data_IF_103412016549
#
_entry.id   IF_103412016549
#
_cell.length_a   1.000
_cell.length_b   1.000
_cell.length_c   1.000
_cell.angle_alpha   90.00
_cell.angle_beta   90.00
_cell.angle_gamma   90.00
#
_symmetry.space_group_name_H-M   'P 1'
#
loop_
_entity.id
_entity.type
_entity.pdbx_description
1 polymer ?
#
# COMPACT_ATOMS: atom_id res chain seq x y z
N UNK A 1 7.14 7.41 -79.84
CA UNK A 1 5.86 7.90 -79.90
C UNK A 1 5.05 8.01 -78.77
N UNK A 2 4.53 9.09 -79.35
CA UNK A 2 3.26 9.90 -78.78
C UNK A 2 2.84 9.80 -76.81
N UNK A 3 3.18 10.97 -76.36
CA UNK A 3 1.73 11.90 -76.23
C UNK A 3 0.59 11.76 -75.41
N UNK A 4 -0.08 12.46 -74.33
CA UNK A 4 -0.17 13.51 -73.78
C UNK A 4 -1.18 13.67 -73.38
N UNK A 5 -1.08 14.67 -72.22
CA UNK A 5 -1.70 15.55 -71.18
C UNK A 5 -2.79 15.26 -70.28
N UNK A 6 -2.78 16.48 -69.30
CA UNK A 6 -2.26 17.55 -69.40
C UNK A 6 -2.70 18.35 -67.77
N UNK A 7 -1.70 18.74 -67.25
CA UNK A 7 -1.62 20.31 -66.23
C UNK A 7 -2.90 20.19 -65.23
N UNK A 8 -2.83 20.62 -64.05
CA UNK A 8 -3.62 22.03 -63.14
C UNK A 8 -2.93 22.02 -61.46
N UNK A 9 -1.86 23.39 -61.44
CA UNK A 9 -1.71 23.87 -60.31
C UNK A 9 -2.62 25.05 -59.51
N UNK A 10 -3.43 25.06 -58.45
CA UNK A 10 -4.82 26.18 -57.97
C UNK A 10 -4.39 25.57 -56.64
N UNK A 11 -4.26 27.37 -55.94
CA UNK A 11 -4.29 27.25 -54.61
C UNK A 11 -5.52 27.91 -54.26
N UNK A 12 -5.46 27.76 -52.78
CA UNK A 12 -6.87 28.85 -51.55
C UNK A 12 -7.97 27.88 -51.62
N UNK A 13 -8.67 27.80 -50.06
CA UNK A 13 -8.83 29.14 -49.63
C UNK A 13 -8.60 28.96 -47.92
N UNK A 14 -8.69 29.92 -47.66
CA UNK A 14 -9.15 30.74 -45.75
C UNK A 14 -10.02 29.98 -44.99
N UNK A 15 -10.09 29.93 -43.82
CA UNK A 15 -11.03 29.53 -42.30
C UNK A 15 -11.83 30.70 -41.94
N UNK A 16 -12.99 30.37 -42.19
CA UNK A 16 -13.65 31.68 -41.70
C UNK A 16 -14.36 31.26 -40.13
N UNK A 17 -14.19 32.32 -39.49
CA UNK A 17 -14.81 32.47 -38.11
C UNK A 17 -16.58 32.15 -38.01
N UNK A 18 -16.90 31.95 -37.53
CA UNK A 18 -18.68 32.28 -36.64
C UNK A 18 -19.21 31.49 -35.42
N UNK A 19 -18.71 32.91 -34.49
CA UNK A 19 -19.91 33.53 -34.07
C UNK A 19 -21.26 32.48 -32.71
N UNK A 20 -20.91 32.89 -31.58
CA UNK A 20 -22.33 32.08 -31.13
C UNK A 20 -23.33 32.63 -31.18
N UNK A 21 -24.68 31.83 -30.89
CA UNK A 21 -25.75 32.14 -30.29
C UNK A 21 -26.44 30.48 -29.87
N UNK A 22 -26.56 30.73 -28.81
CA UNK A 22 -28.03 31.61 -28.07
C UNK A 22 -29.62 29.99 -28.18
N UNK A 23 -29.41 29.40 -27.09
CA UNK A 23 -30.40 28.36 -27.62
C UNK A 23 -30.94 27.93 -26.03
N UNK A 24 -31.86 28.02 -25.52
CA UNK A 24 -32.58 27.87 -24.19
C UNK A 24 -33.12 26.09 -24.01
N UNK A 25 -32.80 25.88 -23.22
CA UNK A 25 -33.21 24.11 -22.43
C UNK A 25 -34.59 24.45 -21.75
N UNK A 26 -35.36 23.83 -21.87
CA UNK A 26 -37.07 23.20 -21.36
C UNK A 26 -36.50 23.38 -19.98
N UNK A 27 -37.11 23.75 -18.92
CA UNK A 27 -37.45 23.05 -17.41
C UNK A 27 -38.74 22.16 -17.84
N UNK A 28 -38.40 21.20 -16.76
CA UNK A 28 -39.91 20.19 -16.71
C UNK A 28 -39.62 18.42 -16.45
N UNK A 29 -39.33 18.35 -14.91
CA UNK A 29 -40.28 17.14 -13.95
C UNK A 29 -39.38 17.07 -12.78
N UNK A 30 -40.33 17.49 -12.26
CA UNK A 30 -40.04 17.28 -10.34
C UNK A 30 -39.96 15.67 -10.28
N UNK A 31 -39.41 15.12 -9.18
CA UNK A 31 -39.51 13.64 -8.65
C UNK A 31 -41.25 13.82 -7.67
N UNK A 32 -41.53 12.94 -6.94
CA UNK A 32 -42.97 13.05 -6.32
C UNK A 32 -42.21 13.19 -4.98
N UNK A 33 -42.88 13.59 -4.08
CA UNK A 33 -42.95 13.93 -2.71
C UNK A 33 -43.38 12.31 -2.25
N UNK A 34 -42.87 11.64 -1.32
CA UNK A 34 -43.62 10.35 -0.60
C UNK A 34 -44.36 11.20 0.99
N UNK A 35 -44.80 11.15 1.07
CA UNK A 35 -45.55 12.00 2.56
C UNK A 35 -46.00 10.64 3.64
N UNK A 36 -44.73 10.08 4.05
CA UNK A 36 -44.79 9.51 5.27
C UNK A 36 -45.85 10.34 6.54
N UNK A 37 -46.57 10.32 7.24
CA UNK A 37 -47.06 10.58 8.67
C UNK A 37 -46.99 9.71 9.44
N UNK A 38 -46.18 9.62 10.87
CA UNK A 38 -46.22 8.99 11.70
C UNK A 38 -46.38 10.24 12.98
N UNK A 39 -47.27 9.55 13.98
CA UNK A 39 -47.10 10.55 14.52
C UNK A 39 -46.22 10.01 15.91
N UNK A 40 -45.48 11.05 16.38
CA UNK A 40 -44.35 11.31 17.69
C UNK A 40 -45.43 11.45 18.90
N UNK A 41 -45.54 10.36 19.82
CA UNK A 41 -45.98 10.65 21.10
C UNK A 41 -44.90 10.62 22.29
N UNK A 42 -44.84 11.66 22.70
CA UNK A 42 -43.88 12.07 23.96
C UNK A 42 -44.06 10.68 25.18
N UNK A 43 -42.67 10.15 25.68
CA UNK A 43 -42.45 10.02 27.44
C UNK A 43 -41.56 10.27 27.65
N UNK A 44 -41.78 11.08 28.74
CA UNK A 44 -40.68 11.88 29.62
C UNK A 44 -40.48 10.79 30.50
N UNK A 45 -39.41 10.17 31.33
CA UNK A 45 -39.05 9.44 32.07
C UNK A 45 -37.76 9.05 32.67
N UNK A 46 -37.80 10.38 33.63
CA UNK A 46 -37.07 10.53 34.42
C UNK A 46 -36.35 9.31 35.51
N UNK A 47 -34.86 9.30 35.38
CA UNK A 47 -34.43 8.24 36.36
C UNK A 47 -33.10 8.31 36.82
N UNK A 48 -32.70 8.96 38.01
CA UNK A 48 -31.42 9.65 38.66
C UNK A 48 -29.80 9.15 38.25
N UNK A 49 -29.20 10.32 37.65
CA UNK A 49 -27.51 10.21 37.77
C UNK A 49 -27.08 9.42 39.28
N UNK A 50 -26.59 8.01 39.40
CA UNK A 50 -25.19 7.72 39.88
C UNK A 50 -24.67 6.50 38.99
N UNK A 51 -23.34 7.13 38.58
CA UNK A 51 -22.44 5.88 38.16
C UNK A 51 -21.38 6.85 36.78
N UNK A 52 -21.36 8.36 37.44
CA UNK A 52 -20.21 8.90 36.71
C UNK A 52 -18.66 8.70 37.91
N UNK A 53 -18.05 7.24 37.15
CA UNK A 53 -16.63 7.00 37.80
C UNK A 53 -16.44 6.10 37.06
N UNK A 54 -16.68 5.04 36.20
CA UNK A 54 -15.92 3.72 35.72
C UNK A 54 -15.32 4.38 34.00
N UNK A 55 -15.81 5.31 33.37
CA UNK A 55 -15.76 5.70 31.77
C UNK A 55 -14.39 6.92 31.85
N UNK A 56 -13.07 6.82 33.11
CA UNK A 56 -12.03 7.19 32.43
C UNK A 56 -10.99 5.88 33.31
N UNK A 57 -10.73 4.87 33.11
CA UNK A 57 -10.10 4.29 33.42
C UNK A 57 -9.23 3.84 32.11
N UNK A 58 -7.72 4.76 31.98
CA UNK A 58 -6.88 4.47 31.55
C UNK A 58 -6.91 3.84 30.04
N UNK A 59 -6.76 4.40 28.97
CA UNK A 59 -6.20 3.72 27.60
C UNK A 59 -4.86 3.48 28.21
N UNK A 60 -4.76 2.29 28.97
CA UNK A 60 -3.87 1.18 28.39
C UNK A 60 -3.83 0.54 27.15
N UNK A 61 -3.27 0.55 26.27
CA UNK A 61 -3.15 0.33 25.13
C UNK A 61 -3.37 -1.80 25.46
N UNK A 62 -4.57 -2.38 25.86
CA UNK A 62 -4.46 -3.83 26.09
C UNK A 62 -3.62 -4.76 24.41
N UNK A 63 -2.83 -5.00 25.31
CA UNK A 63 -1.58 -5.66 23.76
C UNK A 63 -1.97 -7.12 24.46
N UNK A 64 -2.47 -7.60 23.10
CA UNK A 64 -2.88 -9.20 23.13
C UNK A 64 -1.53 -10.46 23.98
N UNK A 65 -2.26 -11.47 24.20
CA UNK A 65 -1.12 -12.05 24.85
C UNK A 65 -0.03 -12.62 23.92
N UNK A 66 -0.44 -12.55 22.64
CA UNK A 66 0.24 -12.79 21.72
C UNK A 66 1.88 -12.16 21.70
N UNK A 67 1.35 -10.57 20.91
CA UNK A 67 2.57 -9.58 21.33
C UNK A 67 3.13 -9.64 22.51
N UNK A 68 3.10 -10.21 23.95
CA UNK A 68 3.62 -10.51 25.47
C UNK A 68 4.35 -11.67 24.74
N UNK A 69 3.91 -12.85 24.30
CA UNK A 69 4.43 -13.81 24.01
C UNK A 69 5.71 -13.75 23.44
N UNK A 70 5.85 -13.00 22.51
CA UNK A 70 6.98 -12.38 21.48
C UNK A 70 7.36 -11.65 22.04
N UNK A 71 7.52 -10.59 23.07
CA UNK A 71 7.89 -9.89 23.95
C UNK A 71 8.05 -8.27 22.95
N UNK A 72 7.02 -7.92 21.96
CA UNK A 72 6.91 -7.07 21.38
C UNK A 72 6.41 -6.29 21.81
N UNK A 73 6.08 -5.79 23.09
CA UNK A 73 5.24 -4.56 23.76
C UNK A 73 6.23 -3.36 23.25
N UNK A 74 7.58 -3.12 23.52
CA UNK A 74 8.65 -1.94 22.91
C UNK A 74 8.16 -1.84 21.70
N UNK A 75 7.70 -2.30 20.33
CA UNK A 75 7.40 -2.34 19.62
C UNK A 75 6.18 -1.87 19.11
N UNK A 76 5.10 -2.10 19.67
CA UNK A 76 3.88 -1.80 19.98
C UNK A 76 3.86 -0.07 20.47
N UNK A 77 4.44 -0.12 21.57
CA UNK A 77 4.74 1.59 21.71
C UNK A 77 5.32 2.33 21.36
N UNK A 78 6.35 2.03 20.17
CA UNK A 78 6.97 2.83 19.13
C UNK A 78 6.12 3.07 18.47
N UNK A 79 5.21 1.70 17.62
CA UNK A 79 4.11 1.77 16.15
C UNK A 79 2.77 3.06 16.55
N UNK A 80 2.94 3.54 17.92
CA UNK A 80 1.93 4.15 18.45
C UNK A 80 2.13 5.63 18.84
N UNK A 81 3.28 5.70 18.74
CA UNK A 81 4.19 6.98 19.56
C UNK A 81 4.47 7.89 18.01
N UNK A 82 5.22 7.44 17.30
CA UNK A 82 6.25 7.92 16.92
C UNK A 82 5.39 7.27 15.35
N UNK A 83 4.20 6.72 15.08
CA UNK A 83 3.97 6.07 13.75
C UNK A 83 3.95 5.01 12.56
N UNK A 84 5.45 4.71 13.53
CA UNK A 84 6.12 3.28 12.71
C UNK A 84 6.81 2.57 14.16
N UNK A 85 7.28 1.35 13.88
CA UNK A 85 8.31 0.97 14.62
C UNK A 85 9.63 0.01 13.52
N UNK A 86 10.72 -0.21 14.22
CA UNK A 86 11.77 -1.17 13.19
C UNK A 86 11.83 -1.92 14.30
N UNK A 87 11.73 -3.04 13.90
CA UNK A 87 12.33 -4.37 14.65
C UNK A 87 13.63 -4.89 13.96
N UNK A 88 14.48 -5.10 14.30
CA UNK A 88 15.62 -5.46 13.95
C UNK A 88 16.07 -7.06 13.94
N UNK A 89 16.82 -8.00 13.10
CA UNK A 89 17.09 -9.06 12.39
C UNK A 89 17.11 -9.68 13.85
N UNK A 90 17.69 -9.48 14.79
CA UNK A 90 17.99 -10.31 15.98
C UNK A 90 16.64 -10.60 16.57
N UNK A 91 15.51 -10.16 16.51
CA UNK A 91 14.23 -10.35 16.93
C UNK A 91 13.00 -11.14 16.17
N UNK A 92 13.33 -10.74 14.77
CA UNK A 92 12.51 -11.57 13.74
C UNK A 92 13.06 -12.82 13.10
N UNK A 93 14.25 -13.24 13.58
CA UNK A 93 15.13 -14.58 13.61
C UNK A 93 15.56 -14.66 11.95
N UNK A 94 15.00 -13.90 11.16
CA UNK A 94 16.17 -13.58 9.99
C UNK A 94 17.26 -13.51 9.64
N UNK A 95 18.23 -14.38 9.00
CA UNK A 95 19.46 -14.63 8.94
C UNK A 95 20.02 -13.82 7.41
N UNK A 96 21.69 -13.71 7.43
CA UNK A 96 22.50 -13.33 6.15
C UNK A 96 21.93 -13.96 5.09
N UNK A 97 22.43 -15.49 5.44
CA UNK A 97 21.99 -16.29 4.20
C UNK A 97 20.20 -15.80 3.65
N UNK A 98 19.85 -16.19 4.62
CA UNK A 98 18.39 -15.83 4.00
C UNK A 98 18.61 -14.44 3.34
N UNK A 99 18.26 -13.47 3.09
CA UNK A 99 18.80 -12.25 3.08
C UNK A 99 19.48 -11.82 1.55
N UNK A 100 20.50 -13.12 1.36
CA UNK A 100 21.56 -13.23 0.04
C UNK A 100 20.58 -13.38 -0.42
N UNK A 101 19.73 -14.92 -0.37
CA UNK A 101 18.84 -15.74 -1.21
C UNK A 101 17.83 -14.40 -1.89
N UNK A 102 17.00 -14.15 -0.54
CA UNK A 102 16.10 -12.59 -1.35
C UNK A 102 16.68 -11.74 -1.99
N UNK A 103 18.43 -11.57 -1.82
CA UNK A 103 18.59 -10.49 -2.82
C UNK A 103 18.48 -11.05 -4.27
N UNK A 104 19.72 -12.25 -4.59
CA UNK A 104 19.46 -12.39 -5.37
C UNK A 104 18.48 -13.00 -6.81
N UNK A 105 17.40 -13.47 -5.69
CA UNK A 105 16.34 -13.32 -7.05
C UNK A 105 15.48 -12.11 -6.87
N UNK A 106 15.57 -10.68 -6.35
CA UNK A 106 15.88 -9.40 -6.77
C UNK A 106 17.01 -9.33 -8.35
N UNK A 107 17.77 -9.39 -8.26
CA UNK A 107 19.08 -8.67 -8.89
C UNK A 107 18.66 -9.87 -10.38
N UNK A 108 18.46 -11.29 -9.94
CA UNK A 108 18.08 -12.09 -11.16
C UNK A 108 16.56 -11.50 -12.24
N UNK A 109 15.32 -11.18 -11.71
CA UNK A 109 13.99 -10.98 -11.54
C UNK A 109 14.41 -9.36 -12.33
N UNK A 110 15.10 -8.73 -11.81
CA UNK A 110 16.10 -7.12 -11.98
C UNK A 110 16.55 -7.30 -13.74
N UNK A 111 17.00 -8.15 -13.85
CA UNK A 111 18.28 -8.81 -15.10
C UNK A 111 17.32 -9.07 -16.00
N UNK A 112 15.92 -10.31 -15.77
CA UNK A 112 15.21 -10.19 -16.68
C UNK A 112 14.20 -9.32 -17.51
N UNK A 113 13.82 -8.73 -16.66
CA UNK A 113 12.54 -7.70 -16.63
C UNK A 113 13.55 -6.38 -17.54
N UNK A 114 14.57 -6.15 -17.43
CA UNK A 114 15.10 -4.90 -18.00
C UNK A 114 16.00 -4.86 -18.72
N UNK A 115 16.81 -6.80 -18.79
CA UNK A 115 17.73 -6.49 -19.79
C UNK A 115 19.26 -6.38 -19.66
N UNK A 116 19.34 -5.75 -18.85
CA UNK A 116 20.48 -4.81 -18.28
C UNK A 116 21.02 -5.70 -16.79
N UNK A 117 22.39 -6.19 -16.59
CA UNK A 117 22.78 -6.41 -15.39
C UNK A 117 22.83 -5.68 -14.48
N UNK A 118 22.76 -5.97 -13.00
CA UNK A 118 22.81 -5.07 -11.77
C UNK A 118 23.88 -6.54 -10.32
N UNK A 119 24.09 -5.05 -10.05
CA UNK A 119 24.89 -5.65 -8.74
C UNK A 119 24.50 -4.78 -7.57
N UNK A 120 24.33 -5.12 -6.73
CA UNK A 120 24.04 -4.74 -4.76
C UNK A 120 25.59 -2.87 -4.64
N UNK A 121 26.74 -3.34 -5.59
CA UNK A 121 27.27 -2.65 -5.16
C UNK A 121 28.00 -1.43 -6.49
N UNK A 122 27.18 -1.56 -7.66
CA UNK A 122 27.25 -0.56 -8.86
C UNK A 122 26.15 -0.37 -9.19
N UNK A 123 24.86 -1.01 -8.88
CA UNK A 123 23.77 -1.00 -9.81
C UNK A 123 23.67 -1.10 -11.15
N UNK A 124 22.79 -0.40 -12.22
CA UNK A 124 22.56 -0.87 -12.96
C UNK A 124 23.98 -0.78 -14.27
N UNK A 125 23.95 -1.90 -14.73
CA UNK A 125 25.63 -1.71 -15.40
C UNK A 125 25.51 -1.41 -16.94
N UNK A 126 23.81 -0.71 -17.16
CA UNK A 126 23.76 -0.39 -18.21
C UNK A 126 22.57 1.23 -17.90
N UNK A 127 22.53 2.00 -18.73
CA UNK A 127 21.72 3.24 -18.73
C UNK A 127 20.21 2.41 -19.09
N UNK A 128 19.48 2.93 -18.09
CA UNK A 128 17.99 2.47 -18.25
C UNK A 128 17.04 3.64 -18.34
N UNK A 129 16.35 3.50 -19.38
CA UNK A 129 15.63 4.52 -20.30
C UNK A 129 14.38 4.54 -20.04
N UNK A 130 13.31 5.12 -19.73
CA UNK A 130 11.60 5.00 -19.09
C UNK A 130 11.32 4.59 -20.65
N UNK A 131 10.33 3.29 -20.94
CA UNK A 131 9.69 3.52 -22.78
C UNK A 131 8.89 4.58 -22.70
N UNK A 132 8.71 4.40 -23.99
CA UNK A 132 7.89 5.31 -24.99
C UNK A 132 6.22 5.33 -24.33
N UNK A 133 5.60 6.57 -23.97
CA UNK A 133 4.39 6.12 -23.26
C UNK A 133 3.33 6.01 -24.76
N UNK A 134 2.52 5.11 -24.43
CA UNK A 134 1.41 4.67 -25.63
C UNK A 134 0.13 5.03 -24.74
N UNK A 135 -0.31 6.25 -24.64
CA UNK A 135 -1.77 6.81 -24.18
C UNK A 135 -1.60 7.38 -22.34
N UNK A 136 -2.68 7.66 -22.16
CA UNK A 136 -2.80 8.35 -20.77
C UNK A 136 -2.70 7.64 -19.46
N UNK A 137 -1.44 6.48 -19.36
CA UNK A 137 -1.34 5.73 -18.16
C UNK A 137 -0.54 6.94 -17.32
N UNK A 138 -1.45 6.67 -16.05
CA UNK A 138 -0.50 7.51 -14.81
C UNK A 138 0.16 6.58 -14.31
N UNK A 139 1.66 6.74 -14.44
CA UNK A 139 2.41 5.65 -13.02
C UNK A 139 2.58 6.93 -12.17
N UNK A 140 2.63 5.98 -10.84
CA UNK A 140 3.00 6.53 -9.62
C UNK A 140 4.31 6.80 -9.25
N UNK A 141 5.36 6.42 -9.96
CA UNK A 141 6.49 6.19 -10.27
C UNK A 141 7.36 7.14 -11.40
N UNK A 142 6.58 7.78 -12.23
CA UNK A 142 6.76 8.59 -12.97
C UNK A 142 5.79 9.55 -13.23
N UNK A 143 6.44 10.63 -13.11
CA UNK A 143 5.62 11.97 -13.98
C UNK A 143 5.88 12.50 -15.07
N UNK A 144 5.61 13.04 -15.72
CA UNK A 144 5.68 13.45 -17.24
C UNK A 144 6.82 14.03 -17.62
N UNK A 145 7.64 14.75 -16.90
CA UNK A 145 8.94 15.10 -17.18
C UNK A 145 9.59 14.60 -16.37
N UNK A 146 9.22 13.36 -16.13
CA UNK A 146 10.29 13.00 -15.08
C UNK A 146 11.98 12.40 -15.26
N UNK A 147 12.76 12.85 -14.87
CA UNK A 147 14.30 12.28 -15.23
C UNK A 147 14.41 10.94 -15.26
N UNK A 148 15.96 10.97 -15.45
CA UNK A 148 16.09 9.68 -15.97
C UNK A 148 15.47 8.35 -14.72
N UNK A 149 15.15 6.84 -14.94
CA UNK A 149 14.85 5.67 -13.64
C UNK A 149 16.28 6.13 -12.73
N UNK A 150 15.99 6.16 -11.39
CA UNK A 150 16.39 5.87 -10.19
C UNK A 150 16.30 4.86 -9.85
N UNK A 151 14.69 4.41 -10.01
CA UNK A 151 14.22 3.12 -9.72
C UNK A 151 13.31 2.43 -10.18
N UNK A 152 12.71 1.29 -10.16
CA UNK A 152 11.86 0.17 -10.36
C UNK A 152 11.29 -0.20 -9.16
N UNK A 153 9.90 -0.87 -9.41
CA UNK A 153 9.10 -1.39 -9.06
C UNK A 153 9.05 -2.86 -9.63
N UNK A 154 9.55 -4.42 -8.68
CA UNK A 154 8.98 -5.65 -8.97
C UNK A 154 8.07 -5.85 -8.25
N UNK A 155 6.90 -6.46 -9.20
CA UNK A 155 5.20 -6.85 -8.14
C UNK A 155 5.47 -8.33 -8.11
N UNK A 156 4.73 -8.99 -7.62
CA UNK A 156 4.53 -9.99 -7.15
C UNK A 156 5.26 -10.93 -6.78
N UNK A 157 6.26 -10.55 -5.62
CA UNK A 157 7.38 -11.45 -5.30
C UNK A 157 7.72 -13.03 -4.68
N UNK A 158 5.94 -12.63 -4.25
CA UNK A 158 5.78 -14.17 -3.39
C UNK A 158 5.71 -15.03 -4.80
N UNK A 159 5.68 -15.19 -5.77
CA UNK A 159 5.48 -16.01 -7.00
C UNK A 159 6.84 -16.14 -7.22
N UNK A 160 7.98 -15.64 -7.11
CA UNK A 160 9.21 -15.34 -7.65
C UNK A 160 10.56 -16.66 -7.26
N UNK A 161 9.94 -16.46 -5.74
CA UNK A 161 10.66 -17.77 -4.70
C UNK A 161 10.26 -17.77 -3.46
N UNK A 162 10.50 -18.88 -2.43
CA UNK A 162 9.95 -19.25 -1.72
C UNK A 162 10.25 -18.35 -0.44
N UNK A 163 11.56 -18.20 -0.42
CA UNK A 163 12.36 -16.66 0.44
C UNK A 163 11.30 -15.96 0.73
N UNK A 164 10.26 -15.29 -0.21
CA UNK A 164 9.50 -14.29 0.09
C UNK A 164 8.31 -14.85 1.03
N UNK A 165 8.03 -15.56 0.26
CA UNK A 165 6.49 -16.67 0.96
C UNK A 165 6.79 -16.91 2.85
N UNK A 166 8.41 -17.55 3.09
CA UNK A 166 8.71 -17.55 4.25
C UNK A 166 9.32 -16.29 4.87
N UNK A 167 9.28 -15.32 4.29
CA UNK A 167 9.31 -13.98 5.05
C UNK A 167 8.43 -13.32 5.04
N UNK A 168 6.91 -13.17 4.69
CA UNK A 168 5.95 -12.77 5.11
C UNK A 168 4.71 -13.47 5.76
N UNK A 169 5.05 -14.63 5.97
CA UNK A 169 4.34 -15.79 7.35
C UNK A 169 5.11 -14.99 8.45
N UNK A 170 6.27 -14.37 8.69
CA UNK A 170 6.83 -14.11 9.98
C UNK A 170 6.19 -13.91 11.16
N UNK A 171 6.47 -14.57 12.55
CA UNK A 171 5.13 -14.44 13.36
C UNK A 171 5.14 -12.79 14.12
N UNK A 172 6.54 -12.57 14.33
CA UNK A 172 6.81 -11.38 14.74
C UNK A 172 6.43 -10.01 13.95
N UNK A 173 5.96 -10.00 12.62
CA UNK A 173 5.46 -8.90 11.73
C UNK A 173 3.57 -9.35 11.93
N UNK A 174 3.06 -10.35 11.60
CA UNK A 174 2.33 -10.89 11.26
C UNK A 174 1.29 -10.11 12.75
N UNK A 175 2.24 -10.45 13.85
CA UNK A 175 1.16 -9.94 15.47
C UNK A 175 1.63 -8.33 15.34
N UNK A 176 2.39 -7.61 14.98
CA UNK A 176 2.34 -6.14 14.74
C UNK A 176 1.14 -5.92 13.99
N UNK A 177 1.12 -6.52 12.84
CA UNK A 177 0.69 -6.35 11.88
C UNK A 177 -1.09 -6.20 12.12
N UNK A 178 -1.20 -7.44 13.26
CA UNK A 178 -2.86 -7.28 13.09
C UNK A 178 -3.25 -6.83 14.60
N UNK A 179 -1.86 -6.10 15.47
CA UNK A 179 -2.38 -4.90 16.17
C UNK A 179 -2.41 -3.86 15.53
N UNK A 180 -2.18 -3.43 14.73
CA UNK A 180 -2.28 -2.15 13.88
C UNK A 180 -3.66 -2.13 13.21
N UNK A 181 -3.97 -3.97 12.82
CA UNK A 181 -5.10 -3.47 11.69
C UNK A 181 -6.07 -3.63 13.08
N UNK A 182 -6.48 -4.58 14.14
CA UNK A 182 -7.22 -4.95 14.46
C UNK A 182 -8.17 -5.86 14.74
N UNK A 183 -9.23 -6.36 15.34
CA UNK A 183 -9.73 -7.60 15.00
C UNK A 183 -11.36 -7.43 14.32
N UNK A 184 -11.68 -8.43 13.75
CA UNK A 184 -13.10 -8.24 12.97
C UNK A 184 -13.76 -7.96 14.26
N UNK A 185 -14.64 -7.02 14.21
CA UNK A 185 -15.83 -6.48 14.97
C UNK A 185 -16.77 -7.99 15.34
N UNK A 186 -17.11 -8.82 14.50
CA UNK A 186 -18.18 -9.55 14.80
C UNK A 186 -17.78 -10.85 15.11
N UNK A 187 -16.60 -11.25 15.60
CA UNK A 187 -15.29 -12.03 15.75
C UNK A 187 -15.24 -12.85 14.49
N UNK A 188 -14.30 -13.89 15.34
CA UNK A 188 -13.46 -15.04 14.28
C UNK A 188 -12.12 -14.26 14.08
N UNK A 189 -11.24 -14.86 12.94
CA UNK A 189 -9.87 -14.69 12.64
C UNK A 189 -9.42 -13.47 12.71
N UNK A 190 -8.22 -13.70 12.40
CA UNK A 190 -7.76 -11.50 12.31
C UNK A 190 -8.00 -11.40 11.08
N UNK A 191 -8.15 -10.09 11.30
CA UNK A 191 -9.07 -9.15 9.77
C UNK A 191 -7.85 -8.41 8.67
N UNK A 192 -6.83 -8.68 8.98
CA UNK A 192 -5.60 -8.86 8.00
C UNK A 192 -5.39 -9.51 6.95
N UNK A 193 -4.85 -9.23 5.95
CA UNK A 193 -4.69 -10.03 4.76
C UNK A 193 -4.13 -8.75 3.75
N UNK A 194 -3.22 -9.67 3.08
CA UNK A 194 -1.97 -9.50 1.79
C UNK A 194 -2.87 -8.26 0.71
N UNK A 195 -2.47 -7.55 0.80
CA UNK A 195 -2.83 -6.75 -0.34
C UNK A 195 -2.10 -6.59 -1.85
N UNK A 196 -0.78 -6.77 -1.51
CA UNK A 196 -0.04 -6.78 -2.63
C UNK A 196 1.58 -7.33 -2.02
N UNK A 197 2.09 -7.90 -2.70
CA UNK A 197 3.89 -7.98 -2.51
C UNK A 197 4.76 -7.51 -3.57
N UNK A 198 5.82 -6.64 -3.27
CA UNK A 198 6.50 -5.93 -3.96
C UNK A 198 8.02 -5.57 -3.53
N UNK A 199 8.98 -5.39 -4.86
CA UNK A 199 10.01 -4.83 -4.59
C UNK A 199 10.33 -3.50 -4.87
N UNK A 200 11.24 -2.73 -4.09
CA UNK A 200 11.41 -1.25 -4.92
C UNK A 200 12.69 -1.38 -4.65
N UNK A 201 13.44 -1.31 -5.76
CA UNK A 201 14.98 -1.67 -6.46
C UNK A 201 15.36 -0.27 -6.60
N UNK A 202 16.28 0.54 -5.81
CA UNK A 202 16.63 1.85 -6.01
C UNK A 202 18.40 1.61 -6.26
N UNK A 203 18.40 2.74 -7.41
CA UNK A 203 19.72 2.85 -7.76
C UNK A 203 20.42 4.25 -7.34
N UNK A 204 20.97 4.23 -7.18
CA UNK A 204 22.28 5.85 -7.22
C UNK A 204 21.45 6.69 -8.51
N UNK A 205 20.89 8.04 -7.46
CA UNK A 205 20.23 9.47 -8.49
C UNK A 205 19.85 10.56 -7.26
N UNK A 206 19.79 11.82 -8.03
CA UNK A 206 19.62 12.59 -7.09
C UNK A 206 17.73 12.70 -7.18
N UNK A 207 17.05 12.93 -8.00
CA UNK A 207 15.67 12.56 -8.22
C UNK A 207 14.66 11.92 -7.17
N UNK A 208 14.81 10.38 -7.41
CA UNK A 208 14.06 9.83 -6.29
C UNK A 208 12.26 9.95 -6.81
N UNK A 209 12.32 10.56 -5.67
CA UNK A 209 10.78 11.09 -5.54
C UNK A 209 10.77 12.66 -5.61
N UNK A 210 11.94 13.52 -5.99
CA UNK A 210 11.39 14.79 -6.01
C UNK A 210 11.79 15.47 -4.39
N UNK A 211 11.55 17.14 -4.59
CA UNK A 211 11.31 17.99 -3.28
C UNK A 211 10.32 17.37 -2.45
N UNK A 212 9.20 16.90 -3.08
CA UNK A 212 8.12 16.54 -2.07
C UNK A 212 8.28 14.87 -1.57
N UNK A 213 9.52 14.49 -1.14
CA UNK A 213 9.78 12.99 -1.12
C UNK A 213 8.79 11.64 -1.55
N UNK A 214 7.78 12.02 -1.92
CA UNK A 214 6.86 11.47 -2.65
C UNK A 214 5.73 11.44 -1.10
N UNK A 215 5.62 12.24 -0.31
CA UNK A 215 5.08 12.32 1.44
C UNK A 215 3.71 11.78 0.83
N UNK A 216 2.96 10.55 1.38
CA UNK A 216 1.83 9.85 1.42
C UNK A 216 1.33 8.93 2.27
N UNK A 217 0.09 9.05 2.73
CA UNK A 217 -0.65 7.78 3.61
C UNK A 217 -1.05 6.83 2.19
N UNK A 218 -0.70 5.30 2.50
CA UNK A 218 -1.04 4.36 2.07
C UNK A 218 -2.60 4.47 1.97
N UNK A 219 -3.38 4.66 3.00
CA UNK A 219 -4.92 4.77 3.18
C UNK A 219 -5.00 5.78 2.34
N UNK A 220 -4.83 6.72 1.96
CA UNK A 220 -5.39 7.57 0.53
C UNK A 220 -6.34 7.36 -0.18
N UNK A 221 -6.69 5.97 -0.70
CA UNK A 221 -7.92 5.75 -1.36
C UNK A 221 -8.99 5.34 -0.55
N UNK A 222 -8.78 5.35 0.79
CA UNK A 222 -9.88 5.64 1.81
C UNK A 222 -11.02 6.73 2.23
N UNK A 223 -11.87 7.01 1.59
CA UNK A 223 -12.62 8.70 2.40
C UNK A 223 -11.82 8.29 3.81
N UNK A 224 -11.84 9.54 4.31
CA UNK A 224 -11.98 10.51 5.25
C UNK A 224 -13.35 10.67 6.15
N UNK A 225 -13.17 10.92 7.40
CA UNK A 225 -11.98 10.72 8.26
C UNK A 225 -11.51 9.31 8.66
N UNK A 226 -10.26 9.09 9.08
CA UNK A 226 -9.99 7.68 9.19
C UNK A 226 -9.55 7.45 11.06
N UNK A 227 -10.19 6.23 11.29
CA UNK A 227 -10.49 5.67 12.82
C UNK A 227 -9.34 5.47 13.63
N UNK A 228 -9.40 4.98 14.54
CA UNK A 228 -8.16 4.44 15.68
C UNK A 228 -7.20 3.37 14.95
N UNK A 229 -8.26 2.47 14.09
CA UNK A 229 -7.47 1.11 13.78
C UNK A 229 -7.16 1.52 11.97
N UNK A 230 -6.26 1.26 11.25
CA UNK A 230 -5.51 1.00 10.62
C UNK A 230 -6.21 -0.21 9.50
N UNK A 231 -6.89 0.32 8.25
CA UNK A 231 -7.53 -0.20 7.50
C UNK A 231 -6.27 -0.70 6.37
N UNK A 232 -5.03 -0.18 6.36
CA UNK A 232 -3.88 -1.14 5.69
C UNK A 232 -2.71 -0.91 6.63
N UNK A 233 -1.97 -1.34 6.61
CA UNK A 233 -0.30 -1.53 7.13
C UNK A 233 0.76 -2.22 6.11
N UNK A 234 1.57 -1.40 6.56
CA UNK A 234 3.01 -1.80 5.72
C UNK A 234 4.00 -2.57 6.65
N UNK A 235 4.78 -3.88 6.01
CA UNK A 235 5.87 -3.92 6.61
C UNK A 235 7.34 -4.34 5.14
N UNK A 236 8.10 -3.76 5.40
CA UNK A 236 9.27 -3.46 4.72
C UNK A 236 10.37 -4.03 5.36
N UNK A 237 10.81 -4.66 4.34
CA UNK A 237 12.18 -5.54 5.37
C UNK A 237 13.42 -5.12 4.44
N UNK A 238 14.03 -4.46 4.78
CA UNK A 238 15.15 -3.98 4.45
C UNK A 238 16.37 -5.19 4.23
N UNK A 239 16.67 -5.50 3.10
CA UNK A 239 17.22 -5.99 2.14
C UNK A 239 18.81 -5.40 2.09
N UNK A 240 18.94 -4.68 2.56
CA UNK A 240 20.23 -3.51 2.96
C UNK A 240 20.39 -2.46 3.30
N UNK A 241 21.19 -1.99 4.06
CA UNK A 241 21.39 -0.98 5.24
C UNK A 241 20.67 0.33 4.96
N UNK A 242 19.75 0.60 5.88
CA UNK A 242 18.73 2.34 5.67
C UNK A 242 19.65 3.25 6.11
N UNK A 243 20.26 4.69 5.06
CA UNK A 243 20.71 5.21 5.87
C UNK A 243 20.19 6.83 4.99
N UNK A 244 19.81 8.08 5.52
CA UNK A 244 19.55 8.77 4.71
C UNK A 244 20.01 8.90 3.48
N UNK A 245 21.25 9.13 3.07
CA UNK A 245 21.90 9.14 1.92
C UNK A 245 21.75 8.13 1.04
N UNK A 246 21.50 6.60 2.06
CA UNK A 246 21.23 5.51 0.59
C UNK A 246 19.51 5.78 0.53
N UNK A 247 19.38 6.88 0.57
CA UNK A 247 17.89 6.44 0.27
C UNK A 247 17.21 6.24 1.45
N UNK A 248 16.78 6.20 2.71
CA UNK A 248 16.13 5.35 3.48
C UNK A 248 14.77 5.98 3.72
N UNK A 249 13.72 4.93 3.90
CA UNK A 249 12.07 5.75 4.27
C UNK A 249 12.04 6.97 4.63
N UNK A 250 11.13 7.76 4.29
CA UNK A 250 11.16 9.28 4.92
C UNK A 250 9.78 8.83 5.56
N UNK A 251 9.81 8.77 6.94
CA UNK A 251 7.99 9.42 7.73
C UNK A 251 8.01 10.57 8.43
N UNK A 252 6.88 10.54 8.50
CA UNK A 252 6.37 12.05 9.70
C UNK A 252 6.04 11.41 10.97
N UNK A 253 6.52 11.71 12.02
CA UNK A 253 5.98 11.31 13.72
C UNK A 253 5.40 11.63 13.38
N UNK A 254 3.89 11.33 14.15
CA UNK A 254 2.98 11.11 14.55
C UNK A 254 1.66 11.57 13.38
N UNK A 255 1.74 11.46 12.21
CA UNK A 255 1.10 11.90 10.94
C UNK A 255 -0.04 10.53 10.92
N UNK A 256 0.07 9.44 11.78
CA UNK A 256 -1.04 8.32 11.54
C UNK A 256 -1.96 8.75 12.65
N UNK A 257 -2.19 10.12 13.30
CA UNK A 257 -2.98 9.94 14.14
C UNK A 257 -4.43 10.72 14.05
N UNK A 258 -5.52 10.14 14.36
CA UNK A 258 -6.76 10.98 13.82
C UNK A 258 -6.41 12.64 13.85
N UNK A 259 -7.15 13.11 12.58
CA UNK A 259 -7.22 14.50 12.62
C UNK A 259 -5.77 14.88 11.62
N UNK A 260 -5.11 14.50 11.57
CA UNK A 260 -4.04 14.95 10.46
C UNK A 260 -4.16 15.61 9.42
N UNK A 261 -3.69 16.67 9.23
CA UNK A 261 -3.61 17.46 8.11
C UNK A 261 -2.17 18.13 8.33
N UNK A 262 -1.50 17.66 6.68
CA UNK A 262 -1.14 18.12 6.23
C UNK A 262 -0.25 19.07 5.76
N UNK A 263 0.48 20.13 6.24
CA UNK A 263 0.56 21.58 5.38
C UNK A 263 1.60 21.24 4.14
N UNK A 264 1.58 22.64 3.76
CA UNK A 264 2.54 22.85 2.58
C UNK A 264 3.85 22.30 2.89
N UNK A 265 4.52 22.45 4.28
CA UNK A 265 5.08 22.38 5.02
C UNK A 265 6.35 21.04 5.20
N UNK A 266 5.45 20.02 5.62
CA UNK A 266 4.84 18.73 6.49
C UNK A 266 6.78 18.05 5.92
N UNK A 267 6.92 18.16 4.28
CA UNK A 267 8.01 17.62 3.97
C UNK A 267 9.65 17.87 4.97
N UNK A 268 9.46 19.07 5.62
CA UNK A 268 10.20 19.69 6.45
C UNK A 268 10.47 18.65 7.95
N UNK A 269 9.64 17.86 8.23
CA UNK A 269 9.14 17.35 9.52
C UNK A 269 9.13 15.93 9.02
N UNK A 270 9.85 15.62 8.02
CA UNK A 270 10.25 13.84 7.69
C UNK A 270 11.33 13.67 8.22
N UNK A 271 11.74 12.38 8.60
CA UNK A 271 12.97 11.79 9.35
C UNK A 271 13.12 10.52 8.21
N UNK A 272 14.80 10.39 8.09
CA UNK A 272 14.90 9.01 7.93
C UNK A 272 14.57 7.62 9.02
N UNK A 273 14.10 6.71 8.06
CA UNK A 273 14.81 5.57 9.06
C UNK A 273 16.02 5.05 8.95
N UNK A 274 16.29 4.73 9.75
CA UNK A 274 17.59 4.28 9.71
C UNK A 274 17.62 3.37 10.73
N UNK A 275 18.38 1.77 10.04
CA UNK A 275 18.68 0.50 10.43
C UNK A 275 19.43 -0.40 9.75
N UNK A 276 20.03 -1.48 10.22
CA UNK A 276 21.07 -2.39 9.77
C UNK A 276 20.38 -2.98 9.03
N UNK A 277 20.68 -4.01 7.75
CA UNK A 277 20.46 -4.84 6.84
C UNK A 277 19.64 -6.01 7.73
N UNK A 278 18.35 -6.30 6.90
CA UNK A 278 17.39 -7.05 7.20
C UNK A 278 16.67 -6.78 8.61
N UNK A 279 16.46 -5.67 9.29
CA UNK A 279 15.33 -4.86 9.63
C UNK A 279 14.08 -5.07 9.26
N UNK A 280 12.89 -5.09 9.69
CA UNK A 280 11.50 -5.11 8.89
C UNK A 280 11.04 -3.44 9.58
N UNK A 281 10.25 -2.65 9.25
CA UNK A 281 9.92 -1.63 9.60
C UNK A 281 8.63 -1.64 9.17
N UNK A 282 7.48 -1.61 10.25
CA UNK A 282 6.78 -1.68 10.43
C UNK A 282 5.37 -0.38 10.42
N UNK A 283 4.43 0.01 10.04
CA UNK A 283 3.73 1.46 10.11
C UNK A 283 2.39 0.79 9.39
N UNK A 284 1.30 1.24 10.47
CA UNK A 284 0.12 2.08 10.00
C UNK A 284 -0.31 2.22 8.41
N UNK A 285 -1.26 2.28 7.86
CA UNK A 285 -1.13 3.28 6.47
C UNK A 285 -1.95 4.44 6.15
N UNK A 286 -2.31 5.01 7.32
CA UNK A 286 -2.53 6.35 7.84
C UNK A 286 -1.01 7.25 7.43
N UNK A 287 0.26 6.56 8.28
CA UNK A 287 1.38 7.27 8.70
C UNK A 287 1.99 8.01 7.11
N UNK A 288 1.67 9.15 6.98
CA UNK A 288 3.12 10.17 5.38
C UNK A 288 4.12 9.41 5.81
N UNK A 289 4.31 8.87 4.74
CA UNK A 289 5.66 8.31 4.13
C UNK A 289 6.39 8.39 2.69
N UNK A 290 7.50 8.21 2.48
CA UNK A 290 7.69 8.73 0.87
C UNK A 290 9.52 7.93 1.20
N UNK A 291 10.33 8.47 0.32
CA UNK A 291 12.07 7.91 0.58
C UNK A 291 12.52 9.23 0.14
N UNK A 292 13.75 9.48 0.36
CA UNK A 292 14.91 10.31 0.32
C UNK A 292 15.54 9.32 -1.06
N UNK A 293 16.05 10.32 -1.82
CA UNK A 293 17.02 10.19 -2.99
C UNK A 293 17.93 9.40 -2.62
N UNK A 294 18.19 8.52 -3.18
CA UNK A 294 19.31 7.40 -3.10
C UNK A 294 21.03 7.83 -3.84
N UNK A 295 21.74 8.55 -2.91
CA UNK A 295 22.61 9.47 -3.34
C UNK A 295 24.06 8.74 -3.62
N UNK A 296 23.91 8.01 -2.76
CA UNK A 296 25.47 6.65 -2.66
C UNK A 296 25.17 5.49 -3.57
N UNK A 297 26.37 5.61 -3.94
CA UNK A 297 26.46 4.16 -5.33
C UNK A 297 25.70 3.14 -4.88
N UNK A 298 25.98 2.34 -5.52
CA UNK A 298 24.95 0.58 -5.41
C UNK A 298 23.32 0.98 -5.07
N UNK A 299 23.24 -0.35 -4.30
CA UNK A 299 21.37 -0.39 -4.38
C UNK A 299 20.59 -0.13 -3.25
N UNK A 300 19.40 0.02 -2.97
CA UNK A 300 18.56 0.09 -1.91
C UNK A 300 17.68 -0.57 -1.96
N UNK A 301 17.74 -2.13 -1.63
CA UNK A 301 16.48 -2.79 -1.58
C UNK A 301 15.65 -3.36 -0.62
N UNK A 302 14.40 -3.71 -0.68
CA UNK A 302 13.71 -4.45 -0.36
C UNK A 302 12.40 -5.10 -0.24
N UNK A 303 11.89 -5.78 0.33
CA UNK A 303 11.05 -6.46 0.50
C UNK A 303 9.67 -6.19 1.12
N UNK A 304 8.47 -6.31 0.44
CA UNK A 304 7.66 -5.10 0.62
C UNK A 304 6.14 -6.09 0.65
N UNK A 305 5.78 -6.40 2.13
CA UNK A 305 4.30 -6.76 2.34
C UNK A 305 3.51 -5.98 2.78
N UNK A 306 2.83 -5.58 1.93
CA UNK A 306 1.45 -4.23 2.03
C UNK A 306 0.32 -5.08 2.55
N UNK A 307 -0.18 -4.64 3.60
CA UNK A 307 -1.51 -5.85 4.27
C UNK A 307 -2.46 -4.53 4.42
N UNK A 308 -3.84 -5.25 4.51
CA UNK A 308 -4.95 -4.51 4.31
C UNK A 308 -6.42 -5.11 5.12
N UNK A 309 -6.91 -4.61 5.97
CA UNK A 309 -7.97 -5.16 6.84
C UNK A 309 -8.91 -5.92 5.35
N UNK A 310 -9.86 -6.52 5.77
CA UNK A 310 -10.50 -8.02 4.80
C UNK A 310 -11.68 -6.97 4.11
N UNK A 311 -11.84 -5.98 4.69
CA UNK A 311 -12.80 -5.11 3.97
C UNK A 311 -12.40 -4.15 2.74
N UNK A 312 -11.15 -3.87 2.60
CA UNK A 312 -10.72 -2.98 1.79
C UNK A 312 -10.28 -2.85 0.42
N UNK A 313 -10.86 -3.94 -0.42
CA UNK A 313 -10.24 -4.27 -2.03
C UNK A 313 -8.34 -4.69 -1.88
N UNK A 314 -7.85 -5.24 -2.61
CA UNK A 314 -6.44 -5.29 -1.88
C UNK A 314 -5.92 -4.96 -3.64
N UNK A 315 -4.45 -4.39 -3.95
CA UNK A 315 -4.04 -3.86 -4.90
C UNK A 315 -3.37 -5.27 -5.63
N UNK A 316 -3.57 -6.40 -5.22
CA UNK A 316 -3.29 -7.27 -6.24
C UNK A 316 -4.43 -8.52 -5.42
N UNK A 317 -5.01 -9.31 -6.49
CA UNK A 317 -6.05 -9.90 -6.45
C UNK A 317 -5.39 -11.67 -6.36
N UNK A 318 -5.12 -11.90 -5.42
CA UNK A 318 -4.04 -12.91 -4.71
C UNK A 318 -4.77 -14.03 -4.90
N UNK A 319 -6.44 -14.29 -4.23
CA UNK A 319 -6.69 -15.42 -4.45
C UNK A 319 -6.82 -15.76 -5.65
N UNK A 320 -6.98 -15.25 -7.25
CA UNK A 320 -6.56 -15.55 -8.16
C UNK A 320 -5.12 -15.38 -8.93
N UNK A 321 -4.01 -14.45 -8.50
CA UNK A 321 -2.59 -14.91 -8.70
C UNK A 321 -1.98 -15.66 -8.25
N UNK A 322 -2.44 -15.96 -7.45
CA UNK A 322 -1.55 -17.35 -6.53
C UNK A 322 -2.44 -18.71 -6.62
N UNK A 323 -3.89 -18.59 -6.93
CA UNK A 323 -4.41 -20.03 -7.18
C UNK A 323 -3.59 -20.94 -7.82
N UNK A 324 -2.78 -20.66 -8.69
CA UNK A 324 -1.92 -22.09 -9.49
C UNK A 324 -0.25 -22.10 -8.99
N UNK A 325 -0.03 -21.01 -7.89
CA UNK A 325 0.90 -20.52 -7.90
C UNK A 325 1.70 -21.82 -6.38
N UNK A 326 2.82 -22.02 -6.45
CA UNK A 326 3.36 -22.58 -4.92
C UNK A 326 3.30 -21.83 -3.70
N UNK A 327 2.07 -21.45 -3.38
CA UNK A 327 1.66 -20.35 -2.09
C UNK A 327 1.53 -21.54 -0.41
N UNK A 328 1.65 -22.38 -0.80
CA UNK A 328 1.53 -23.59 0.30
C UNK A 328 3.01 -23.63 0.53
N UNK A 329 4.11 -24.31 -0.13
CA UNK A 329 5.84 -23.59 -0.29
C UNK A 329 5.73 -22.40 0.53
N UNK A 330 6.07 -22.83 1.65
CA UNK A 330 6.59 -21.95 2.98
C UNK A 330 6.32 -22.11 4.50
N UNK A 331 7.09 -21.93 5.44
CA UNK A 331 7.12 -22.38 6.56
C UNK A 331 5.96 -22.75 7.63
N UNK A 332 4.68 -21.73 6.83
CA UNK A 332 3.70 -21.73 7.52
C UNK A 332 2.45 -21.83 6.55
N UNK A 333 2.12 -22.56 6.12
CA UNK A 333 0.90 -22.24 4.91
C UNK A 333 -0.73 -22.03 5.18
N UNK A 334 -0.82 -22.69 6.45
CA UNK A 334 -1.87 -21.83 7.14
C UNK A 334 -2.05 -20.65 7.19
N UNK A 335 -0.99 -19.49 7.77
CA UNK A 335 -1.40 -18.51 7.88
C UNK A 335 -0.98 -18.12 6.32
N UNK A 336 -0.64 -18.26 5.25
CA UNK A 336 -0.35 -17.64 3.58
C UNK A 336 -1.77 -17.87 3.69
N UNK A 337 -2.48 -19.58 3.70
CA UNK A 337 -3.00 -19.45 3.25
C UNK A 337 -4.65 -17.95 3.45
N UNK A 338 -4.78 -17.87 4.71
CA UNK A 338 -5.63 -16.59 5.30
C UNK A 338 -5.25 -15.37 4.66
N UNK A 339 -4.12 -15.49 4.76
CA UNK A 339 -3.03 -14.10 4.02
C UNK A 339 -3.66 -13.92 2.96
N UNK A 340 -3.85 -14.61 1.71
CA UNK A 340 -3.69 -14.51 0.63
C UNK A 340 -5.68 -14.44 0.44
N UNK A 341 -6.16 -14.52 1.57
CA UNK A 341 -7.68 -14.89 1.91
C UNK A 341 -8.47 -16.06 0.68
N UNK A 342 -7.40 -17.01 0.35
CA UNK A 342 -8.46 -17.88 0.66
C UNK A 342 -9.87 -18.51 1.25
N UNK A 343 -9.83 -18.62 2.46
CA UNK A 343 -10.37 -18.75 3.37
C UNK A 343 -11.41 -17.08 3.52
N UNK A 344 -11.69 -16.54 2.55
CA UNK A 344 -12.42 -15.37 2.76
C UNK A 344 -14.28 -15.50 3.07
N UNK A 345 -15.24 -15.26 3.41
CA UNK A 345 -16.28 -15.27 3.27
C UNK A 345 -16.61 -14.92 2.24
N UNK A 346 -15.99 -13.20 2.13
CA UNK A 346 -16.42 -12.43 1.33
C UNK A 346 -15.38 -11.83 0.69
N UNK A 347 -15.67 -11.47 -0.98
CA UNK A 347 -17.26 -11.41 -1.32
C UNK A 347 -17.42 -13.26 -1.73
N UNK A 348 -18.61 -12.96 -2.14
CA UNK A 348 -19.45 -14.57 -2.26
C UNK A 348 -18.94 -14.89 -3.46
N UNK A 349 -18.46 -15.97 -3.81
CA UNK A 349 -18.22 -16.42 -5.08
C UNK A 349 -19.16 -17.20 -5.55
N UNK A 350 -20.01 -17.76 -4.76
CA UNK A 350 -21.21 -18.69 -5.02
C UNK A 350 -22.33 -18.60 -3.81
N UNK A 351 -23.30 -19.58 -4.02
CA UNK A 351 -24.29 -19.66 -2.57
C UNK A 351 -23.29 -20.25 -1.34
N UNK A 352 -22.92 -19.53 -0.45
CA UNK A 352 -22.35 -20.21 1.11
C UNK A 352 -23.65 -20.19 1.99
N UNK A 353 -24.94 -19.33 2.29
CA UNK A 353 -25.64 -19.59 3.34
C UNK A 353 -26.47 -21.10 2.83
N UNK A 354 -26.93 -21.23 3.89
CA UNK A 354 -28.07 -22.43 3.53
C UNK A 354 -29.30 -22.03 3.02
N UNK A 355 -29.62 -22.57 2.65
CA UNK A 355 -31.45 -22.28 1.47
C UNK A 355 -31.98 -23.43 2.47
N UNK A 356 -33.45 -22.43 2.99
CA UNK A 356 -34.49 -23.19 3.79
C UNK A 356 -35.41 -24.15 2.65
N UNK A 357 -35.40 -25.06 3.30
CA UNK A 357 -36.27 -25.89 2.47
C UNK A 357 -37.83 -26.27 2.46
N UNK A 358 -39.15 -26.11 1.51
CA UNK A 358 -40.18 -26.59 1.71
C UNK A 358 -40.43 -27.56 2.55
N UNK A 359 -41.01 -27.65 3.64
CA UNK A 359 -41.31 -28.74 4.85
C UNK A 359 -42.22 -29.85 3.81
N UNK A 360 -42.21 -30.98 3.71
CA UNK A 360 -42.97 -31.83 2.83
C UNK A 360 -43.99 -32.12 3.55
#
# INVERSE_FOLDING_TARGET
>A
MATAGRLGHGDEVDGARRSRTGGACPRGLSPPVLHASMPLTAGLGSAALTGEDTHMQTAVTQVSDEIKRLELERYVLQMEVDGLTVVPPSVTGVTPEFLDRCTEVLLTEFTRMTGAPISLENGPEAELVWPERTGKSRSFLRDEDAPPPTQMLIQQIMQLDRCFRDLFVNPVVDALIDHAIGPVPFGGAKARRLSSTNSFVKWQGEYGYGESLGLHPDQGATPRPWGAQALTANATWCLTEYTKSDGALAYVPGSHRPGFVASAKVVQQARPVECERGSVIVWPGSTLHGAFPKLTKGLRLNAVAYYRHQSVLPQENMTITMKDAPWDDCENADLMRELIGFDDVFPYLKQSQEVPRAKA
#
